data_IF_234624328129
#
_entry.id   IF_234624328129
#
_cell.length_a   1.000
_cell.length_b   1.000
_cell.length_c   1.000
_cell.angle_alpha   90.00
_cell.angle_beta   90.00
_cell.angle_gamma   90.00
#
_symmetry.space_group_name_H-M   'P 1'
#
loop_
_entity.id
_entity.type
_entity.pdbx_description
1 polymer ?
#
# COMPACT_ATOMS: atom_id res chain seq x y z
N UNK A 1 -38.75 -43.75 -0.15
CA UNK A 1 -39.13 -41.95 -0.88
C UNK A 1 -38.94 -40.60 0.24
N UNK A 2 -38.92 -41.19 1.52
CA UNK A 2 -39.00 -39.45 2.30
C UNK A 2 -37.30 -39.23 2.93
N UNK A 3 -36.68 -40.24 2.78
CA UNK A 3 -34.87 -40.23 2.90
C UNK A 3 -34.93 -39.47 2.22
N UNK A 4 -34.89 -39.91 1.04
CA UNK A 4 -33.91 -39.01 -0.04
C UNK A 4 -34.43 -37.62 -0.60
N UNK A 5 -35.72 -37.65 0.10
CA UNK A 5 -36.19 -35.88 -0.29
C UNK A 5 -35.59 -35.10 0.97
N UNK A 6 -35.04 -35.56 2.06
CA UNK A 6 -34.71 -34.60 3.18
C UNK A 6 -33.40 -34.69 2.94
N UNK A 7 -32.52 -35.54 2.48
CA UNK A 7 -30.85 -35.58 1.40
C UNK A 7 -30.98 -34.59 0.67
N UNK A 8 -31.35 -34.43 -0.42
CA UNK A 8 -31.80 -33.94 -1.34
C UNK A 8 -32.03 -32.34 -0.83
N UNK A 9 -32.91 -31.90 -0.01
CA UNK A 9 -32.46 -30.88 0.24
C UNK A 9 -31.34 -30.25 1.32
N UNK A 10 -30.73 -30.92 2.35
CA UNK A 10 -30.06 -30.32 2.90
C UNK A 10 -28.77 -30.25 1.96
N UNK A 11 -28.46 -30.92 0.67
CA UNK A 11 -27.50 -30.65 -0.26
C UNK A 11 -27.46 -29.18 -1.11
N UNK A 12 -29.17 -28.72 -1.22
CA UNK A 12 -29.10 -27.69 -1.97
C UNK A 12 -29.02 -26.49 -1.19
N UNK A 13 -29.42 -26.86 0.02
CA UNK A 13 -29.23 -25.70 1.34
C UNK A 13 -28.12 -25.34 1.36
N UNK A 14 -26.74 -26.38 0.83
CA UNK A 14 -25.33 -26.09 1.49
C UNK A 14 -25.04 -25.35 -0.25
N UNK A 15 -25.20 -25.14 -1.47
CA UNK A 15 -24.66 -24.83 -2.66
C UNK A 15 -25.08 -23.08 -1.96
N UNK A 16 -26.06 -22.63 -1.89
CA UNK A 16 -26.45 -21.71 -1.45
C UNK A 16 -25.50 -20.32 -0.68
N UNK A 17 -25.30 -21.32 0.21
CA UNK A 17 -23.96 -20.40 1.40
C UNK A 17 -22.70 -20.17 0.78
N UNK A 18 -22.22 -20.60 -0.53
CA UNK A 18 -20.89 -20.39 -0.53
C UNK A 18 -20.49 -19.74 -1.87
N UNK A 19 -21.84 -18.54 -1.98
CA UNK A 19 -21.49 -17.33 -2.49
C UNK A 19 -20.86 -16.16 -1.89
N UNK A 20 -20.17 -16.64 -0.89
CA UNK A 20 -20.02 -14.82 -0.33
C UNK A 20 -19.28 -13.77 -1.41
N UNK A 21 -19.90 -12.86 -1.74
CA UNK A 21 -19.73 -11.83 -2.55
C UNK A 21 -18.53 -11.10 -1.88
N UNK A 22 -17.57 -11.54 -2.53
CA UNK A 22 -16.85 -10.22 -2.13
C UNK A 22 -16.74 -9.19 -2.59
N UNK A 23 -17.16 -8.22 -1.23
CA UNK A 23 -17.51 -6.48 -1.28
C UNK A 23 -16.55 -6.01 -1.57
N UNK A 24 -16.65 -5.23 -2.86
CA UNK A 24 -15.93 -4.18 -3.42
C UNK A 24 -16.22 -2.78 -2.57
N UNK A 25 -14.33 -2.42 -2.36
CA UNK A 25 -14.68 -1.42 -1.61
C UNK A 25 -14.60 -0.18 -3.13
N UNK A 26 -15.83 0.52 -2.99
CA UNK A 26 -15.53 2.19 -3.55
C UNK A 26 -14.66 2.69 -3.06
N UNK A 27 -13.48 2.95 -3.95
CA UNK A 27 -12.29 3.86 -3.57
C UNK A 27 -12.50 5.15 -3.62
N UNK A 28 -12.88 6.25 -3.63
CA UNK A 28 -12.96 7.60 -3.96
C UNK A 28 -11.58 8.13 -3.27
N UNK A 29 -11.02 9.24 -4.65
CA UNK A 29 -9.81 9.55 -4.90
C UNK A 29 -10.13 11.42 -4.88
N UNK A 30 -9.36 11.86 -4.32
CA UNK A 30 -9.38 13.39 -4.51
C UNK A 30 -7.70 13.67 -4.02
N UNK A 31 -7.22 15.17 -4.52
CA UNK A 31 -6.35 15.79 -4.30
C UNK A 31 -6.43 17.19 -4.35
N UNK A 32 -5.72 18.12 -3.56
CA UNK A 32 -6.32 19.23 -3.49
C UNK A 32 -4.58 20.12 -3.14
N UNK A 33 -4.41 21.58 -3.41
CA UNK A 33 -3.12 22.58 -3.67
C UNK A 33 -3.57 23.25 -2.52
N UNK A 34 -2.99 23.86 -1.28
CA UNK A 34 -3.03 24.77 -0.43
C UNK A 34 -1.79 25.70 -1.03
N UNK A 35 -2.44 26.94 -1.51
CA UNK A 35 -1.08 27.94 -1.63
C UNK A 35 -0.76 28.53 -0.36
N UNK A 36 -1.65 28.70 0.66
CA UNK A 36 -1.29 29.40 1.87
C UNK A 36 -0.22 28.15 2.67
N UNK A 37 -0.25 27.26 3.05
CA UNK A 37 0.58 26.23 3.54
C UNK A 37 1.61 25.79 2.21
N UNK A 38 2.04 26.01 1.13
CA UNK A 38 2.50 25.45 0.10
C UNK A 38 2.17 23.81 0.21
N UNK A 39 1.26 23.43 0.28
CA UNK A 39 0.86 22.02 0.42
C UNK A 39 -0.03 20.98 -0.63
N UNK A 40 0.46 19.92 -0.92
CA UNK A 40 -0.57 19.13 -1.70
C UNK A 40 -1.19 17.96 -0.22
N UNK A 41 -2.41 18.23 -0.67
CA UNK A 41 -3.40 16.59 0.18
C UNK A 41 -3.82 16.02 -0.44
N UNK A 42 -3.37 14.28 -0.60
CA UNK A 42 -4.04 13.69 -1.22
C UNK A 42 -5.04 12.50 -0.25
N UNK A 43 -6.08 12.17 -0.91
CA UNK A 43 -7.06 11.91 0.06
C UNK A 43 -7.73 10.46 -1.04
N UNK A 44 -7.45 8.95 0.01
CA UNK A 44 -7.82 7.68 -0.97
C UNK A 44 -8.88 7.36 0.36
N UNK A 45 -10.26 7.69 -0.15
CA UNK A 45 -11.02 6.69 0.96
C UNK A 45 -11.17 5.54 0.44
N UNK A 46 -11.13 4.29 1.89
CA UNK A 46 -11.20 5.17 2.56
C UNK A 46 -10.28 5.07 3.76
N UNK A 47 -8.89 4.46 3.11
CA UNK A 47 -7.71 5.04 3.48
C UNK A 47 -7.36 5.80 4.29
N UNK A 48 -7.47 6.83 4.09
CA UNK A 48 -6.15 7.98 4.67
C UNK A 48 -5.77 9.61 3.72
N UNK A 49 -5.48 10.08 4.07
CA UNK A 49 -4.83 11.41 3.74
C UNK A 49 -3.33 11.31 3.73
N UNK A 50 -3.07 11.87 2.76
CA UNK A 50 -1.23 12.24 2.85
C UNK A 50 -1.00 13.91 2.50
N UNK A 51 -0.45 14.55 3.59
CA UNK A 51 0.37 15.76 2.48
C UNK A 51 1.43 16.09 2.40
N UNK A 52 1.75 16.22 1.53
CA UNK A 52 3.43 16.77 0.80
C UNK A 52 3.54 18.30 0.93
N UNK A 53 4.82 18.72 1.07
CA UNK A 53 4.97 19.92 0.78
C UNK A 53 5.27 20.47 -0.64
N UNK A 54 4.69 21.54 -1.24
CA UNK A 54 4.97 21.95 -2.45
C UNK A 54 3.80 21.76 -3.46
N UNK A 55 3.84 22.07 -4.57
CA UNK A 55 2.42 21.47 -5.42
C UNK A 55 2.86 20.66 -5.96
N UNK A 56 2.04 19.00 -5.68
CA UNK A 56 2.07 18.27 -6.75
C UNK A 56 0.48 17.88 -7.61
N UNK A 57 0.98 17.69 -8.97
CA UNK A 57 0.13 17.31 -10.15
C UNK A 57 0.08 15.65 -10.31
N UNK A 58 -1.32 15.19 -9.84
CA UNK A 58 -1.62 14.15 -10.38
C UNK A 58 -1.07 13.81 -12.20
N UNK A 59 -0.42 12.50 -12.38
CA UNK A 59 -0.26 12.50 -13.97
C UNK A 59 -0.87 11.05 -14.27
N UNK A 60 -0.75 9.71 -13.06
CA UNK A 60 -1.58 9.04 -13.65
C UNK A 60 -1.80 7.56 -12.13
N UNK A 61 -2.43 6.75 -12.86
CA UNK A 61 -2.76 6.13 -11.48
C UNK A 61 -2.63 4.06 -12.09
N UNK A 62 -2.24 3.64 -11.52
CA UNK A 62 -1.78 2.40 -11.49
C UNK A 62 -3.30 1.29 -10.84
N UNK A 63 -4.69 1.36 -11.39
CA UNK A 63 -5.42 0.39 -10.94
C UNK A 63 -4.72 -0.52 -10.16
N UNK A 64 -4.21 -1.55 -10.68
CA UNK A 64 -3.77 -2.61 -10.57
C UNK A 64 -3.26 -3.02 -8.50
N UNK A 65 -1.85 -1.76 -8.56
CA UNK A 65 -1.37 -1.46 -7.55
C UNK A 65 -1.91 -0.70 -6.47
N UNK A 66 -2.95 0.36 -6.78
CA UNK A 66 -3.44 1.10 -6.30
C UNK A 66 -2.63 2.63 -6.31
N UNK A 67 -1.73 2.83 -6.72
CA UNK A 67 -0.15 3.91 -6.69
C UNK A 67 -0.89 4.63 -7.64
N UNK A 68 -1.16 6.15 -7.03
CA UNK A 68 -1.28 7.09 -7.88
C UNK A 68 0.29 7.90 -7.36
N UNK A 69 0.48 8.67 -8.83
CA UNK A 69 1.59 9.19 -9.26
C UNK A 69 1.30 10.63 -9.38
N UNK A 70 2.46 11.60 -9.49
CA UNK A 70 2.52 12.90 -9.12
C UNK A 70 3.97 13.44 -9.50
N UNK A 71 3.70 14.63 -10.67
CA UNK A 71 5.24 15.39 -10.79
C UNK A 71 4.99 16.74 -9.79
N UNK A 72 5.92 16.86 -9.36
CA UNK A 72 6.40 17.66 -8.37
C UNK A 72 7.21 19.15 -8.64
N UNK A 73 7.48 19.91 -8.16
CA UNK A 73 8.90 21.02 -8.51
C UNK A 73 10.27 20.02 -8.28
N UNK A 74 10.95 20.55 -9.39
CA UNK A 74 12.15 19.89 -10.27
C UNK A 74 12.62 18.69 -10.89
N UNK A 75 11.39 18.27 -11.39
CA UNK A 75 10.75 17.13 -12.15
C UNK A 75 10.86 15.70 -11.26
N UNK A 76 10.55 16.62 -9.80
CA UNK A 76 10.63 14.99 -8.95
C UNK A 76 9.21 14.66 -8.49
N UNK A 77 9.27 13.13 -9.12
CA UNK A 77 7.92 12.70 -8.94
C UNK A 77 7.75 11.56 -7.70
N UNK A 78 6.64 12.07 -7.39
CA UNK A 78 5.87 10.67 -6.36
C UNK A 78 4.69 10.04 -6.63
N UNK A 79 5.05 8.92 -5.98
CA UNK A 79 4.35 8.05 -6.22
C UNK A 79 3.29 7.48 -4.44
N UNK A 80 2.15 7.51 -4.33
CA UNK A 80 1.41 6.93 -3.11
C UNK A 80 0.47 5.92 -3.43
N UNK A 81 0.79 5.04 -2.35
CA UNK A 81 -0.70 4.08 -2.23
C UNK A 81 -0.46 3.84 -0.60
N UNK A 82 -2.03 3.85 -0.68
CA UNK A 82 -2.49 3.50 1.10
C UNK A 82 -3.88 2.08 0.57
N UNK A 83 -3.01 1.57 1.44
CA UNK A 83 -3.96 0.11 1.92
C UNK A 83 -3.95 -0.63 3.10
N UNK A 84 -4.63 -1.53 3.26
CA UNK A 84 -4.91 -2.56 4.39
C UNK A 84 -3.66 -3.28 4.57
N UNK A 85 -2.95 -3.13 5.64
CA UNK A 85 -1.35 -4.23 5.76
C UNK A 85 -1.51 -5.54 5.74
N UNK A 86 -3.18 -6.20 6.06
CA UNK A 86 -3.24 -7.51 5.91
C UNK A 86 -3.61 -8.07 4.41
N UNK A 87 -3.39 -7.00 3.57
CA UNK A 87 -3.82 -7.20 2.18
C UNK A 87 -2.46 -7.80 1.47
N UNK A 88 -1.49 -7.63 1.96
CA UNK A 88 0.02 -7.68 1.14
C UNK A 88 0.31 -9.24 1.06
N UNK A 89 0.60 -9.75 -0.63
CA UNK A 89 0.81 -11.21 0.00
C UNK A 89 2.00 -12.06 0.85
N UNK A 90 2.70 -11.25 1.58
CA UNK A 90 3.23 -11.43 2.50
C UNK A 90 2.77 -11.84 3.92
N UNK A 91 1.65 -11.10 4.08
CA UNK A 91 0.95 -10.44 4.98
C UNK A 91 -0.11 -11.49 5.44
N UNK A 92 -0.87 -11.40 4.14
CA UNK A 92 -2.46 -12.12 4.32
C UNK A 92 -2.57 -13.60 4.78
N UNK A 93 -3.07 -14.01 5.95
CA UNK A 93 -3.10 -14.96 6.76
C UNK A 93 -1.75 -15.75 7.04
N UNK A 94 -0.93 -14.54 7.26
CA UNK A 94 0.46 -15.22 7.69
C UNK A 94 0.64 -14.29 9.65
N UNK A 95 0.44 -15.27 10.47
CA UNK A 95 0.41 -14.97 11.78
C UNK A 95 2.16 -14.56 12.45
N UNK A 96 2.62 -14.75 11.58
CA UNK A 96 4.05 -14.09 12.09
C UNK A 96 4.10 -12.93 11.79
N UNK A 97 3.02 -12.24 10.60
CA UNK A 97 3.14 -10.81 10.63
C UNK A 97 2.44 -10.27 11.48
N UNK A 98 2.81 -9.12 12.12
CA UNK A 98 2.01 -8.67 13.16
C UNK A 98 2.40 -7.19 12.89
N UNK A 99 1.32 -6.45 13.12
CA UNK A 99 1.52 -4.87 12.92
C UNK A 99 2.74 -4.23 13.62
N UNK A 100 2.94 -4.71 14.81
CA UNK A 100 4.41 -4.34 15.41
C UNK A 100 5.37 -4.51 14.66
N UNK A 101 5.63 -5.82 13.93
CA UNK A 101 6.76 -6.56 12.54
C UNK A 101 6.59 -5.89 11.41
N UNK A 102 4.94 -5.71 10.95
CA UNK A 102 4.56 -5.09 9.46
C UNK A 102 5.51 -4.32 8.46
N UNK A 103 6.40 -3.13 9.38
CA UNK A 103 6.87 -2.26 8.87
C UNK A 103 8.58 -2.89 8.48
N UNK A 104 8.92 -3.56 9.09
CA UNK A 104 10.06 -4.44 8.62
C UNK A 104 10.19 -5.33 7.78
N UNK A 105 9.22 -6.23 7.38
CA UNK A 105 8.65 -7.50 6.95
C UNK A 105 8.59 -6.70 5.68
N UNK A 106 7.40 -5.45 5.47
CA UNK A 106 7.38 -5.15 4.74
C UNK A 106 9.12 -4.18 3.73
N UNK A 107 9.69 -4.04 4.25
CA UNK A 107 11.48 -3.63 4.16
C UNK A 107 11.81 -4.61 3.24
N UNK A 108 11.93 -5.67 3.95
CA UNK A 108 12.09 -7.11 3.89
C UNK A 108 11.95 -7.85 2.82
N UNK A 109 10.94 -7.87 2.66
CA UNK A 109 9.90 -8.65 1.12
C UNK A 109 10.63 -7.62 -0.03
N UNK A 110 10.33 -6.23 0.07
CA UNK A 110 10.16 -5.29 -0.82
C UNK A 110 11.66 -5.36 -1.23
N UNK A 111 12.65 -5.06 -0.37
CA UNK A 111 14.54 -4.95 -0.37
C UNK A 111 14.62 -6.41 -1.39
N UNK A 112 14.22 -7.39 -1.02
CA UNK A 112 14.22 -8.21 -1.71
C UNK A 112 14.53 -8.89 -3.25
N UNK A 113 12.84 -7.96 -3.51
CA UNK A 113 12.42 -8.05 -4.76
C UNK A 113 13.18 -6.90 -5.55
N UNK A 114 13.34 -5.83 -5.23
CA UNK A 114 14.28 -4.68 -5.71
C UNK A 114 15.57 -5.41 -5.98
N UNK A 115 16.34 -5.87 -4.96
CA UNK A 115 17.51 -6.20 -5.21
C UNK A 115 17.52 -7.60 -5.84
N UNK A 116 16.94 -8.05 -6.61
CA UNK A 116 16.61 -9.33 -7.69
C UNK A 116 16.54 -8.84 -8.91
N UNK A 117 15.89 -7.35 -9.01
CA UNK A 117 15.26 -6.93 -10.38
C UNK A 117 16.04 -5.74 -10.84
N UNK A 118 16.63 -5.13 -9.71
CA UNK A 118 17.59 -4.03 -10.57
C UNK A 118 19.42 -4.30 -9.89
N UNK A 119 19.70 -5.50 -9.25
CA UNK A 119 20.79 -5.51 -8.87
C UNK A 119 21.52 -4.04 -7.85
N UNK A 120 20.49 -3.34 -7.36
CA UNK A 120 20.86 -2.26 -7.02
C UNK A 120 21.07 -2.34 -5.43
N UNK A 121 22.00 -1.26 -5.00
CA UNK A 121 21.97 -1.07 -3.28
C UNK A 121 20.90 -0.63 -2.58
N UNK A 122 20.70 -0.91 -2.13
CA UNK A 122 19.92 -0.61 -0.45
C UNK A 122 20.45 -0.24 0.59
N UNK A 123 19.76 0.79 1.10
CA UNK A 123 20.08 1.65 2.38
C UNK A 123 19.42 2.03 3.12
N UNK A 124 18.96 1.84 4.22
CA UNK A 124 18.39 2.43 5.28
C UNK A 124 18.97 3.52 5.73
N UNK A 125 17.85 4.67 5.21
CA UNK A 125 18.17 5.74 5.65
C UNK A 125 17.83 6.73 7.02
N UNK A 126 16.70 6.03 7.85
CA UNK A 126 15.86 6.28 8.45
C UNK A 126 14.90 5.13 9.09
N UNK A 127 15.06 4.85 10.63
CA UNK A 127 14.01 3.43 11.21
C UNK A 127 13.16 4.46 12.38
N UNK A 128 12.06 4.58 12.90
CA UNK A 128 11.43 4.84 14.13
C UNK A 128 10.51 3.56 14.23
N UNK A 129 10.80 2.65 15.22
CA UNK A 129 9.97 1.47 15.40
C UNK A 129 8.54 1.96 16.19
N UNK A 130 8.91 3.21 17.20
CA UNK A 130 7.82 3.64 18.12
C UNK A 130 6.93 4.45 17.36
N UNK A 131 7.17 5.38 16.32
CA UNK A 131 6.28 6.01 14.99
C UNK A 131 6.08 4.51 13.89
N UNK A 132 6.21 4.02 13.91
CA UNK A 132 6.45 2.73 12.56
C UNK A 132 6.31 3.40 11.32
N UNK A 133 7.65 3.89 10.90
CA UNK A 133 7.92 3.71 9.72
C UNK A 133 9.62 3.64 9.60
N UNK A 134 9.97 3.43 8.25
CA UNK A 134 11.11 3.17 7.60
C UNK A 134 11.10 4.06 6.36
N UNK A 135 12.94 4.50 6.30
CA UNK A 135 12.87 5.27 5.24
C UNK A 135 14.24 4.59 4.59
N UNK A 136 14.15 4.24 3.15
CA UNK A 136 15.00 3.40 2.60
C UNK A 136 15.18 4.06 1.27
N UNK A 137 16.69 3.88 0.60
CA UNK A 137 16.97 4.17 -0.88
C UNK A 137 17.53 3.15 -1.68
N UNK A 138 17.30 3.32 -2.81
CA UNK A 138 17.94 2.84 -4.07
C UNK A 138 18.81 3.26 -4.86
N UNK A 139 19.88 2.73 -5.05
CA UNK A 139 20.49 3.11 -5.80
C UNK A 139 21.55 2.38 -6.83
N UNK A 140 21.77 2.29 -7.88
CA UNK A 140 22.25 1.87 -9.15
C UNK A 140 23.74 2.56 -9.56
N UNK A 141 23.97 3.20 -9.04
CA UNK A 141 25.26 4.02 -8.42
C UNK A 141 25.64 4.81 -7.39
N UNK A 142 26.66 6.09 -7.70
CA UNK A 142 26.84 7.10 -6.63
C UNK A 142 25.72 7.25 -5.78
N UNK A 143 24.91 8.05 -6.69
CA UNK A 143 24.27 8.90 -6.23
C UNK A 143 22.65 7.82 -5.97
N UNK A 144 21.83 7.99 -4.89
CA UNK A 144 20.36 7.28 -5.12
C UNK A 144 19.70 7.64 -5.73
N UNK A 145 19.09 7.00 -6.76
CA UNK A 145 17.85 7.56 -7.78
C UNK A 145 16.13 7.45 -7.00
N UNK A 146 15.88 6.79 -6.11
CA UNK A 146 14.64 6.50 -5.40
C UNK A 146 15.04 6.68 -3.93
N UNK A 147 13.89 6.82 -3.46
CA UNK A 147 13.69 7.20 -1.93
C UNK A 147 12.72 6.63 -1.40
N UNK A 148 12.56 5.73 -0.82
CA UNK A 148 10.84 4.75 -0.11
C UNK A 148 10.41 5.28 1.28
N UNK A 149 9.77 5.41 1.92
CA UNK A 149 9.07 5.94 3.15
C UNK A 149 8.09 4.67 2.94
N UNK A 150 8.17 4.20 3.85
CA UNK A 150 7.05 3.36 4.04
C UNK A 150 6.40 3.11 5.99
N UNK A 151 5.04 3.36 6.20
CA UNK A 151 4.51 3.07 7.60
C UNK A 151 3.47 2.97 7.93
N UNK A 152 2.84 2.17 9.05
CA UNK A 152 1.71 2.06 9.18
C UNK A 152 1.06 2.47 10.42
N UNK A 153 -0.34 2.97 10.28
CA UNK A 153 -1.09 3.81 11.23
C UNK A 153 -2.71 3.08 11.10
N UNK A 154 -2.81 2.78 12.45
CA UNK A 154 -3.74 1.84 12.16
C UNK A 154 -3.83 0.49 11.63
N UNK A 155 -4.30 0.54 10.60
CA UNK A 155 -4.61 -0.79 10.22
C UNK A 155 -4.09 -0.59 8.45
N UNK A 156 -3.73 0.63 8.25
CA UNK A 156 -3.44 1.47 6.64
C UNK A 156 -1.95 1.85 6.88
N UNK A 157 -1.14 1.03 5.75
CA UNK A 157 -0.07 1.24 5.52
C UNK A 157 0.00 1.98 4.48
N UNK A 158 0.87 3.10 4.52
CA UNK A 158 1.33 4.16 3.73
C UNK A 158 2.47 3.75 2.77
N UNK A 159 2.38 4.22 2.01
CA UNK A 159 4.13 3.93 1.05
C UNK A 159 3.86 4.99 -0.35
N UNK A 160 5.41 5.37 0.14
CA UNK A 160 5.07 6.63 -0.73
C UNK A 160 6.81 6.51 -1.07
N UNK A 161 6.90 6.96 -2.34
CA UNK A 161 8.01 6.21 -3.31
C UNK A 161 8.72 7.79 -3.97
N UNK A 162 9.56 8.47 -3.77
CA UNK A 162 10.21 9.47 -4.62
C UNK A 162 11.32 9.00 -5.20
N UNK A 163 10.33 9.71 -6.87
CA UNK A 163 11.75 9.15 -7.89
C UNK A 163 12.34 10.41 -8.27
#
# INVERSE_FOLDING_TARGET
MRSVKNLLIIFLGAILLSCSSTRSISILYSDSYDETKDQTSVMILPFGTVKVQGQWKKVKENHVSGQYFFDGPDSVGIAIALQPWDRYEFSHNNPEVTPQNFVRKFYEWDANYLKEKTGGQLRIVKEDEQKGYLIWSLSNGPIPQDYFLFGLKGNIAYNLEII
#
